data_IF_567039150954
#
_entry.id   IF_567039150954
#
_cell.length_a   1.000
_cell.length_b   1.000
_cell.length_c   1.000
_cell.angle_alpha   90.00
_cell.angle_beta   90.00
_cell.angle_gamma   90.00
#
_symmetry.space_group_name_H-M   'P 1'
#
loop_
_entity.id
_entity.type
_entity.pdbx_description
1 polymer ?
#
# COMPACT_ATOMS: atom_id res chain seq x y z
N UNK A 1 19.48 -15.41 12.55
CA UNK A 1 18.59 -14.12 12.49
C UNK A 1 17.92 -13.68 13.45
N UNK A 2 18.21 -11.74 13.13
CA UNK A 2 17.63 -11.38 14.17
C UNK A 2 16.40 -11.38 13.99
N UNK A 3 15.46 -10.70 15.03
CA UNK A 3 13.90 -10.24 15.17
C UNK A 3 13.18 -9.47 13.73
N UNK A 4 14.28 -8.73 12.99
CA UNK A 4 13.76 -7.88 12.24
C UNK A 4 13.98 -8.87 11.01
N UNK A 5 14.89 -9.58 10.60
CA UNK A 5 15.27 -10.74 9.70
C UNK A 5 13.95 -11.54 9.65
N UNK A 6 13.48 -12.24 10.80
CA UNK A 6 12.34 -13.48 11.09
C UNK A 6 11.08 -12.65 10.79
N UNK A 7 11.06 -11.08 11.35
CA UNK A 7 9.71 -11.03 10.93
C UNK A 7 9.42 -10.65 9.40
N UNK A 8 10.70 -10.19 8.39
CA UNK A 8 10.90 -9.64 6.87
C UNK A 8 10.71 -11.51 6.90
N UNK A 9 11.08 -12.73 6.82
CA UNK A 9 10.50 -13.45 6.41
C UNK A 9 9.45 -14.43 6.06
N UNK A 10 8.83 -14.08 7.80
CA UNK A 10 7.12 -14.51 7.67
C UNK A 10 6.65 -13.50 6.50
N UNK A 11 6.79 -11.89 6.59
CA UNK A 11 5.45 -11.45 5.62
C UNK A 11 6.01 -11.75 4.32
N UNK A 12 6.92 -12.96 4.23
CA UNK A 12 6.92 -12.75 2.26
C UNK A 12 6.59 -14.16 2.32
N UNK A 13 6.06 -14.75 3.21
CA UNK A 13 6.09 -16.53 2.67
C UNK A 13 4.90 -16.60 1.79
N UNK A 14 5.17 -17.61 1.36
CA UNK A 14 3.45 -17.84 0.61
C UNK A 14 2.31 -17.39 1.00
N UNK A 15 1.10 -17.41 0.37
CA UNK A 15 0.18 -16.64 0.83
C UNK A 15 -0.08 -15.59 2.03
N UNK A 16 0.95 -15.03 2.96
CA UNK A 16 0.83 -14.39 3.43
C UNK A 16 0.59 -12.51 2.51
N UNK A 17 0.50 -12.79 1.44
CA UNK A 17 0.28 -11.32 0.44
C UNK A 17 -0.37 -11.77 -0.02
N UNK A 18 -1.42 -10.57 -0.42
CA UNK A 18 -2.40 -10.86 -1.48
C UNK A 18 -2.08 -9.12 -2.60
N UNK A 19 -2.31 -10.20 -4.20
CA UNK A 19 -1.56 -9.17 -5.23
C UNK A 19 -2.77 -8.52 -5.55
N UNK A 20 -2.83 -7.22 -6.03
CA UNK A 20 -4.45 -6.56 -6.16
C UNK A 20 -3.51 -5.91 -7.42
N UNK A 21 -4.08 -5.59 -8.96
CA UNK A 21 -4.10 -4.78 -9.98
C UNK A 21 -5.37 -4.04 -9.73
N UNK A 22 -5.22 -2.32 -9.48
CA UNK A 22 -5.98 -1.41 -9.37
C UNK A 22 -6.52 -1.09 -10.94
N UNK A 23 -7.94 -1.34 -11.05
CA UNK A 23 -8.50 -1.02 -12.36
C UNK A 23 -9.09 0.45 -11.96
N UNK A 24 -9.01 1.40 -12.68
CA UNK A 24 -10.08 2.87 -13.22
C UNK A 24 -11.05 2.48 -11.95
N UNK A 25 -11.06 3.24 -11.16
CA UNK A 25 -12.90 3.87 -10.15
C UNK A 25 -12.55 2.78 -9.06
N UNK A 26 -11.61 1.74 -8.84
CA UNK A 26 -11.54 0.75 -7.70
C UNK A 26 -11.01 1.70 -6.44
N UNK A 27 -11.35 1.44 -5.16
CA UNK A 27 -10.87 1.64 -3.83
C UNK A 27 -10.25 0.49 -3.30
N UNK A 28 -9.65 0.66 -2.44
CA UNK A 28 -8.86 -0.01 -1.02
C UNK A 28 -9.01 0.47 0.05
N UNK A 29 -9.65 0.05 0.86
CA UNK A 29 -9.67 0.77 2.82
C UNK A 29 -8.80 -0.22 3.20
N UNK A 30 -7.82 -0.21 3.29
CA UNK A 30 -6.93 -0.99 4.29
C UNK A 30 -6.65 -0.70 5.88
N UNK A 31 -6.68 -1.53 6.67
CA UNK A 31 -6.50 -1.59 8.05
C UNK A 31 -4.98 -0.86 8.63
N UNK A 32 -4.34 -0.11 8.14
CA UNK A 32 -2.97 0.31 8.43
C UNK A 32 -2.31 -0.16 9.79
N UNK A 33 -2.81 -0.74 10.81
CA UNK A 33 -2.70 -1.05 12.00
C UNK A 33 -2.17 -2.99 12.18
N UNK A 34 -2.99 -3.58 11.27
CA UNK A 34 -2.65 -4.60 10.72
C UNK A 34 -1.87 -5.46 9.36
N UNK A 35 -1.84 -4.28 8.80
CA UNK A 35 -1.22 -4.78 7.26
C UNK A 35 0.06 -4.04 6.86
N UNK A 36 0.55 -4.74 6.75
CA UNK A 36 1.96 -4.28 5.77
C UNK A 36 1.26 -4.20 4.34
N UNK A 37 1.26 -3.22 3.59
CA UNK A 37 1.12 -2.32 2.18
C UNK A 37 2.12 -2.42 1.19
N UNK A 38 2.35 -2.71 -0.18
CA UNK A 38 3.93 -1.93 -0.98
C UNK A 38 3.44 -2.13 -2.21
N UNK A 39 3.52 -0.83 -2.74
CA UNK A 39 3.59 -1.04 -4.58
C UNK A 39 4.80 -1.93 -4.97
N UNK A 40 4.65 -2.45 -6.11
CA UNK A 40 5.56 -2.87 -7.03
C UNK A 40 5.93 -1.76 -7.58
N UNK A 41 6.88 -2.05 -8.32
CA UNK A 41 7.75 -1.07 -9.69
C UNK A 41 6.88 -0.83 -10.78
N UNK A 42 6.94 0.17 -11.24
CA UNK A 42 6.37 0.17 -12.30
C UNK A 42 6.70 1.35 -13.47
N UNK A 43 6.85 1.39 -14.92
CA UNK A 43 7.08 2.09 -15.46
C UNK A 43 5.56 2.98 -15.95
N UNK A 44 5.77 4.48 -15.73
CA UNK A 44 4.76 4.84 -16.17
C UNK A 44 4.13 5.65 -17.49
N UNK A 45 3.32 6.09 -18.09
CA UNK A 45 2.93 6.30 -19.68
C UNK A 45 3.77 8.10 -20.33
N UNK A 46 4.76 7.77 -20.40
CA UNK A 46 4.78 9.78 -21.09
C UNK A 46 4.08 10.82 -21.55
N UNK A 47 2.61 10.02 -21.56
CA UNK A 47 1.11 11.00 -21.62
C UNK A 47 0.76 11.20 -20.42
N UNK A 48 0.62 12.50 -20.49
CA UNK A 48 -0.07 12.98 -18.68
C UNK A 48 -1.25 12.22 -18.42
N UNK A 49 -2.04 12.25 -19.48
CA UNK A 49 -3.80 11.52 -19.03
C UNK A 49 -3.61 10.28 -18.67
N UNK A 50 -2.60 9.40 -18.97
CA UNK A 50 -2.62 8.23 -18.86
C UNK A 50 -1.57 7.42 -18.06
N UNK A 51 -1.16 8.66 -16.95
CA UNK A 51 -0.46 8.15 -15.92
C UNK A 51 -1.02 8.26 -15.09
N UNK A 52 -0.80 7.06 -14.10
CA UNK A 52 -1.16 6.78 -12.64
C UNK A 52 -1.88 7.76 -11.61
N UNK A 53 -3.12 7.76 -11.58
CA UNK A 53 -3.75 9.05 -10.42
C UNK A 53 -3.79 8.00 -9.26
N UNK A 54 -3.50 8.73 -8.44
CA UNK A 54 -4.21 7.97 -6.63
C UNK A 54 -4.66 8.94 -6.06
N UNK A 55 -5.88 8.97 -5.70
CA UNK A 55 -6.04 9.74 -4.52
C UNK A 55 -5.83 8.66 -3.41
N UNK A 56 -5.53 9.49 -2.07
CA UNK A 56 -4.97 8.82 -0.76
C UNK A 56 -5.49 9.55 0.28
N UNK A 57 -6.62 9.04 1.27
CA UNK A 57 -7.27 9.35 2.07
C UNK A 57 -6.39 8.86 3.59
N UNK A 58 -6.11 9.60 4.80
CA UNK A 58 -6.17 8.63 5.80
C UNK A 58 -7.10 8.95 7.20
N UNK A 59 -8.16 8.04 7.38
CA UNK A 59 -9.16 7.87 8.56
C UNK A 59 -8.57 7.37 9.64
N UNK A 60 -9.23 8.37 10.47
CA UNK A 60 -9.00 7.98 11.73
C UNK A 60 -10.08 8.70 12.67
N UNK A 61 -10.32 8.00 14.10
CA UNK A 61 -11.72 8.38 15.00
C UNK A 61 -10.96 9.48 15.47
N UNK A 62 -9.96 9.45 15.88
CA UNK A 62 -9.13 11.03 16.76
C UNK A 62 -8.03 11.50 16.27
N UNK A 63 -7.22 12.26 16.86
CA UNK A 63 -5.94 12.72 16.67
C UNK A 63 -5.80 13.82 15.35
N UNK A 64 -5.24 14.46 14.44
CA UNK A 64 -4.81 14.77 13.23
C UNK A 64 -5.03 14.00 12.14
N UNK A 65 -5.88 14.41 11.44
CA UNK A 65 -6.24 13.98 10.01
C UNK A 65 -4.95 13.57 9.05
N UNK A 66 -4.32 14.99 9.15
CA UNK A 66 -3.28 14.66 8.24
C UNK A 66 -2.56 14.02 8.77
N UNK A 67 -1.50 12.94 7.94
CA UNK A 67 -0.20 12.30 8.37
C UNK A 67 0.92 13.39 8.11
N UNK A 68 1.17 14.15 9.15
CA UNK A 68 2.57 15.09 8.90
C UNK A 68 3.99 13.82 8.98
N UNK A 69 4.43 13.64 7.49
CA UNK A 69 5.27 12.01 7.26
C UNK A 69 6.39 13.23 8.52
#
# INVERSE_FOLDING_TARGET
MTALEAFEAILNEPGMSARFQFQPGQMQLIDNRALGHKRTAFRDWPEAERKRLLVRLWLRDSGSRTYNG
#
